data_IF_200309871863
#
_entry.id   IF_200309871863
#
_cell.length_a   1.000
_cell.length_b   1.000
_cell.length_c   1.000
_cell.angle_alpha   90.00
_cell.angle_beta   90.00
_cell.angle_gamma   90.00
#
_symmetry.space_group_name_H-M   'P 1'
#
loop_
_entity.id
_entity.type
_entity.pdbx_description
1 polymer ?
#
# COMPACT_ATOMS: atom_id res chain seq x y z
N UNK A 1 7.99 25.86 -6.76
CA UNK A 1 6.59 24.71 -6.67
C UNK A 1 6.60 23.88 -6.99
N UNK A 2 7.10 22.64 -6.77
CA UNK A 2 7.11 22.00 -5.24
C UNK A 2 8.39 20.95 -4.81
N UNK A 3 9.19 21.79 -3.69
CA UNK A 3 10.38 20.87 -3.60
C UNK A 3 9.77 19.91 -2.49
N UNK A 4 9.05 18.47 -2.86
CA UNK A 4 9.03 17.98 -1.50
C UNK A 4 8.22 16.66 -1.99
N UNK A 5 8.81 15.54 -3.41
CA UNK A 5 7.77 14.32 -4.20
C UNK A 5 7.38 13.59 -3.16
N UNK A 6 6.82 13.86 -2.19
CA UNK A 6 6.38 12.63 -1.08
C UNK A 6 4.84 12.81 -1.47
N UNK A 7 4.22 11.71 -2.10
CA UNK A 7 2.71 11.08 -2.19
C UNK A 7 2.10 10.33 -1.10
N UNK A 8 3.17 10.13 0.14
CA UNK A 8 2.39 9.19 0.98
C UNK A 8 3.27 9.54 2.43
N UNK A 9 2.31 9.89 3.23
CA UNK A 9 2.57 9.73 4.86
C UNK A 9 4.06 9.22 5.27
N UNK A 10 3.97 7.97 4.71
CA UNK A 10 5.43 6.73 5.26
C UNK A 10 6.17 6.95 3.94
N UNK A 11 7.55 7.24 4.60
CA UNK A 11 9.10 7.24 3.23
C UNK A 11 9.41 6.60 4.14
N UNK A 12 9.64 5.35 4.78
CA UNK A 12 10.86 4.02 4.97
C UNK A 12 10.55 2.93 3.73
N UNK A 13 11.60 2.47 3.88
CA UNK A 13 12.32 1.66 2.57
C UNK A 13 11.17 0.03 2.67
N UNK A 14 10.80 -0.50 3.84
CA UNK A 14 9.61 -1.38 3.78
C UNK A 14 8.48 -1.20 3.40
N UNK A 15 7.76 -2.12 3.34
CA UNK A 15 5.83 -2.46 3.61
C UNK A 15 5.25 -1.71 4.43
N UNK A 16 4.30 -1.28 4.96
CA UNK A 16 3.20 -1.08 5.86
C UNK A 16 2.26 -1.36 5.51
N UNK A 17 1.23 -0.86 6.19
CA UNK A 17 -0.17 -0.61 6.92
C UNK A 17 -0.74 0.57 6.36
N UNK A 18 -1.64 0.24 4.99
CA UNK A 18 -2.27 1.64 4.70
C UNK A 18 -3.73 1.41 4.97
N UNK A 19 -4.40 2.88 4.99
CA UNK A 19 -5.94 2.74 5.14
C UNK A 19 -5.62 4.29 3.58
N UNK A 20 -7.07 3.53 2.72
CA UNK A 20 -7.15 4.51 1.72
C UNK A 20 -8.70 5.16 1.62
N UNK A 21 -8.71 6.10 1.11
CA UNK A 21 -10.00 6.92 0.87
C UNK A 21 -10.16 7.13 -0.37
N UNK A 22 -10.84 6.84 -1.21
CA UNK A 22 -11.34 6.94 -2.92
C UNK A 22 -11.53 8.65 -2.71
N UNK A 23 -10.86 9.67 -3.42
CA UNK A 23 -12.03 10.58 -3.20
C UNK A 23 -12.92 11.25 -3.84
N UNK A 24 -12.97 10.33 -4.95
CA UNK A 24 -14.48 9.80 -5.83
C UNK A 24 -15.79 9.42 -5.71
N UNK A 25 -15.53 8.60 -4.99
CA UNK A 25 -16.34 7.50 -4.15
C UNK A 25 -16.47 7.36 -2.83
N UNK A 26 -15.45 7.98 -2.48
CA UNK A 26 -15.44 7.44 -0.78
C UNK A 26 -15.44 6.40 0.03
N UNK A 27 -14.95 5.40 -0.60
CA UNK A 27 -14.71 3.82 -0.49
C UNK A 27 -13.74 4.26 0.25
N UNK A 28 -13.75 3.71 1.32
CA UNK A 28 -12.46 2.85 2.39
C UNK A 28 -12.10 1.75 2.08
N UNK A 29 -10.55 1.16 2.29
CA UNK A 29 -9.80 0.06 2.27
C UNK A 29 -8.68 0.28 2.94
N UNK A 30 -8.28 -1.06 3.49
CA UNK A 30 -7.17 -1.21 4.10
C UNK A 30 -6.00 -1.85 3.51
N UNK A 31 -4.60 -1.72 3.82
CA UNK A 31 -3.98 -3.01 2.69
C UNK A 31 -2.56 -3.13 3.57
N UNK A 32 -1.80 -4.31 3.81
CA UNK A 32 -0.87 -4.33 4.11
C UNK A 32 0.34 -4.80 3.53
N UNK A 33 0.15 -4.12 2.37
CA UNK A 33 1.28 -4.12 0.81
C UNK A 33 0.83 -2.54 0.61
N UNK A 34 1.03 -1.35 1.41
CA UNK A 34 1.68 -0.18 1.27
C UNK A 34 3.02 0.11 1.51
N UNK A 35 3.57 1.23 0.48
CA UNK A 35 4.85 1.47 0.17
C UNK A 35 4.73 3.39 -0.04
N UNK A 36 5.71 3.99 0.38
CA UNK A 36 6.38 4.93 0.50
C UNK A 36 6.21 5.60 -1.53
N UNK A 37 5.26 6.36 -1.78
CA UNK A 37 5.23 7.05 -2.64
C UNK A 37 4.44 6.48 -3.47
N UNK A 38 3.46 5.26 -3.63
CA UNK A 38 3.02 4.17 -4.18
C UNK A 38 1.35 4.33 -3.61
N UNK A 39 0.32 4.34 -4.63
CA UNK A 39 -0.81 3.71 -4.59
C UNK A 39 -1.86 2.74 -4.64
N UNK A 40 -3.07 2.45 -4.72
CA UNK A 40 -3.32 1.71 -5.14
C UNK A 40 -4.93 1.74 -5.99
N UNK A 41 -5.19 1.60 -7.28
CA UNK A 41 -5.96 1.81 -7.79
C UNK A 41 -7.70 1.28 -6.95
N UNK A 42 -8.59 2.20 -7.08
CA UNK A 42 -10.06 2.01 -6.90
C UNK A 42 -10.55 1.18 -7.59
N UNK A 43 -11.27 0.05 -6.96
CA UNK A 43 -12.17 -1.33 -7.88
C UNK A 43 -13.01 -0.19 -8.19
N UNK A 44 -13.69 0.57 -8.21
CA UNK A 44 -14.98 1.41 -8.81
C UNK A 44 -14.71 2.49 -9.62
N UNK A 45 -13.70 3.11 -9.61
CA UNK A 45 -13.27 4.66 -10.14
C UNK A 45 -12.25 4.39 -10.77
N UNK A 46 -11.25 3.70 -10.91
CA UNK A 46 -10.67 3.31 -11.58
C UNK A 46 -9.14 4.26 -11.73
N UNK A 47 -9.13 5.16 -10.20
CA UNK A 47 -8.23 6.04 -10.03
C UNK A 47 -7.20 5.77 -9.14
N UNK A 48 -5.78 5.75 -9.15
CA UNK A 48 -4.66 5.46 -8.31
C UNK A 48 -5.23 6.24 -6.95
N UNK A 49 -5.31 6.12 -5.78
CA UNK A 49 -5.32 6.45 -4.22
C UNK A 49 -4.51 6.45 -3.55
N UNK A 50 -3.64 7.18 -2.92
CA UNK A 50 -2.78 7.07 -2.31
C UNK A 50 -3.32 6.81 -1.05
N UNK A 51 -2.33 6.02 0.15
CA UNK A 51 -2.95 5.81 1.30
C UNK A 51 -2.87 7.24 2.34
N UNK A 52 -4.21 7.40 2.96
CA UNK A 52 -3.72 9.04 3.94
C UNK A 52 -3.34 8.82 5.03
N UNK A 53 -3.14 7.19 5.64
CA UNK A 53 -2.34 7.19 7.02
C UNK A 53 -1.66 5.64 6.48
N UNK A 54 -0.39 5.66 6.87
CA UNK A 54 0.45 4.38 7.15
C UNK A 54 1.10 4.57 8.42
N UNK A 55 1.08 3.01 8.89
CA UNK A 55 1.86 2.04 10.16
C UNK A 55 2.63 1.32 9.73
N UNK A 56 3.59 1.69 10.16
CA UNK A 56 4.87 -0.05 10.44
C UNK A 56 3.79 -0.60 10.54
N UNK A 57 3.95 -2.42 9.94
CA UNK A 57 3.87 -3.35 9.98
C UNK A 57 4.74 -3.86 11.37
N UNK A 58 3.19 -4.04 12.63
CA UNK A 58 3.89 -4.62 14.02
C UNK A 58 4.65 -6.36 13.56
N UNK A 59 5.49 -6.60 14.17
CA UNK A 59 5.47 -8.01 14.41
C UNK A 59 4.73 -8.62 15.53
N UNK A 60 3.79 -9.64 14.60
CA UNK A 60 2.87 -10.28 15.63
C UNK A 60 3.33 -10.61 16.89
N UNK A 61 3.14 -10.05 18.15
CA UNK A 61 3.72 -11.57 19.36
C UNK A 61 3.77 -12.96 19.23
N UNK A 62 3.64 -13.56 18.17
CA UNK A 62 3.16 -14.91 18.04
C UNK A 62 1.99 -15.13 17.35
N UNK A 63 0.29 -13.93 17.98
CA UNK A 63 -0.74 -14.22 18.34
C UNK A 63 -1.47 -13.71 16.85
N UNK A 64 -1.16 -13.08 16.33
CA UNK A 64 -1.28 -12.43 14.56
C UNK A 64 -0.80 -13.76 13.93
N UNK A 65 -2.37 -14.11 13.05
CA UNK A 65 -1.75 -15.15 12.22
C UNK A 65 -1.90 -14.85 10.92
N UNK A 66 -1.55 -13.63 10.22
CA UNK A 66 -1.80 -12.64 8.95
C UNK A 66 -0.56 -13.57 7.97
N UNK A 67 -0.76 -13.89 6.96
CA UNK A 67 0.29 -14.59 6.18
C UNK A 67 1.17 -13.76 5.29
N UNK A 68 2.51 -13.39 5.83
CA UNK A 68 2.85 -12.27 5.32
C UNK A 68 2.88 -12.22 3.44
N UNK A 69 2.69 -13.24 3.47
CA UNK A 69 3.00 -13.95 1.88
C UNK A 69 1.78 -13.71 0.95
N UNK A 70 0.55 -13.58 1.85
CA UNK A 70 -1.07 -13.56 0.99
C UNK A 70 -0.83 -12.64 0.25
N UNK A 71 -0.88 -12.73 -1.10
CA UNK A 71 -1.32 -12.35 -2.39
C UNK A 71 -2.10 -11.00 -2.08
N UNK A 72 -2.03 -10.01 -2.78
CA UNK A 72 -3.19 -8.96 -2.60
C UNK A 72 -3.68 -8.42 -4.19
N UNK A 73 -4.63 -7.83 -4.73
CA UNK A 73 -5.04 -8.09 -6.34
C UNK A 73 -3.54 -7.16 -6.70
N UNK A 74 -2.80 -7.90 -7.31
CA UNK A 74 -1.33 -7.06 -7.92
C UNK A 74 -1.75 -5.85 -8.99
N UNK A 75 -2.97 -6.07 -9.74
CA UNK A 75 -3.48 -5.52 -10.90
C UNK A 75 -3.89 -3.81 -10.09
N UNK A 76 -4.08 -3.40 -9.16
CA UNK A 76 -4.70 -2.58 -8.08
C UNK A 76 -3.98 -1.95 -7.46
N UNK A 77 -2.37 -2.83 -7.92
CA UNK A 77 -1.32 -2.02 -7.04
C UNK A 77 -0.49 -1.57 -7.65
N UNK A 78 0.10 -0.34 -7.60
CA UNK A 78 0.87 0.49 -8.11
C UNK A 78 3.10 0.09 -8.12
N UNK A 79 2.45 -0.64 -6.89
CA UNK A 79 3.66 -1.01 -6.46
C UNK A 79 4.50 -2.40 -7.32
N UNK A 80 3.06 -3.24 -7.64
CA UNK A 80 3.19 -4.52 -8.18
C UNK A 80 3.24 -4.22 -9.77
N UNK A 81 2.63 -3.34 -10.51
CA UNK A 81 2.34 -3.03 -11.87
C UNK A 81 4.02 -2.35 -12.15
N UNK A 82 4.59 -1.62 -11.05
CA UNK A 82 6.26 -1.47 -11.56
C UNK A 82 6.91 -2.39 -11.61
N UNK A 83 6.86 -2.91 -10.40
CA UNK A 83 7.60 -4.36 -10.41
C UNK A 83 7.72 -5.48 -11.51
N UNK A 84 6.36 -5.67 -11.79
CA UNK A 84 5.94 -6.48 -13.05
C UNK A 84 5.87 -8.10 -12.30
N UNK A 85 5.88 -7.89 -10.43
CA UNK A 85 5.67 -8.70 -9.57
C UNK A 85 4.96 -8.75 -8.72
N UNK A 86 4.43 -9.41 -7.63
CA UNK A 86 4.36 -9.09 -6.25
C UNK A 86 5.13 -8.97 -5.35
N UNK A 87 4.72 -7.48 -4.95
CA UNK A 87 5.46 -6.22 -3.80
C UNK A 87 5.75 -7.17 -2.43
N UNK A 88 5.21 -8.12 -2.01
CA UNK A 88 5.37 -9.01 -0.74
C UNK A 88 6.36 -9.69 -0.50
N UNK A 89 7.54 -10.32 -1.37
CA UNK A 89 8.36 -10.93 -1.57
C UNK A 89 8.77 -10.06 -0.38
N UNK A 90 9.85 -11.30 0.53
CA UNK A 90 10.61 -10.61 1.08
C UNK A 90 12.37 -10.47 0.58
N UNK A 91 12.37 -8.80 0.67
CA UNK A 91 13.69 -8.41 -0.45
C UNK A 91 15.08 -9.08 0.94
N UNK A 92 15.84 -9.90 0.30
CA UNK A 92 17.22 -10.19 1.31
C UNK A 92 17.90 -9.37 1.44
#
# INVERSE_FOLDING_TARGET
MDATGNKTPYQGPARCFGEYRCPKCNRTWMSGNSWANTGQQCTRCEIVVYPHKQRALEKPDGLDKSDPTKKHPQELCQKCQSLGYFCGRKQW
#
